data_IF_303838886841
#
_entry.id   IF_303838886841
#
_cell.length_a   1.000
_cell.length_b   1.000
_cell.length_c   1.000
_cell.angle_alpha   90.00
_cell.angle_beta   90.00
_cell.angle_gamma   90.00
#
_symmetry.space_group_name_H-M   'P 1'
#
loop_
_entity.id
_entity.type
_entity.pdbx_description
1 polymer ?
#
# COMPACT_ATOMS: atom_id res chain seq x y z
N UNK A 1 17.03 2.40 -0.64
CA UNK A 1 16.22 1.11 -1.12
C UNK A 1 16.03 0.08 -0.98
N UNK A 2 14.30 -0.54 -0.83
CA UNK A 2 13.48 -1.68 -0.19
C UNK A 2 14.66 -2.57 -0.82
N UNK A 3 15.29 -3.38 -0.18
CA UNK A 3 15.16 -4.96 -0.19
C UNK A 3 14.57 -5.79 0.29
N UNK A 4 13.38 -5.91 -0.15
CA UNK A 4 12.03 -7.37 0.56
C UNK A 4 10.69 -6.32 -0.45
N UNK A 5 9.81 -7.43 -0.18
CA UNK A 5 8.45 -7.06 -0.27
C UNK A 5 8.13 -6.39 1.36
N UNK A 6 7.74 -5.32 1.61
CA UNK A 6 6.89 -5.33 2.35
C UNK A 6 5.19 -5.36 2.35
N UNK A 7 4.88 -6.23 3.39
CA UNK A 7 3.72 -5.61 3.41
C UNK A 7 2.80 -4.75 4.46
N UNK A 8 1.78 -4.19 3.26
CA UNK A 8 0.88 -2.78 3.83
C UNK A 8 -0.75 -3.10 3.56
N UNK A 9 -1.46 -2.23 3.96
CA UNK A 9 -2.91 -1.92 4.06
C UNK A 9 -2.48 -0.47 3.12
N UNK A 10 -3.85 -0.49 2.43
CA UNK A 10 -4.01 0.78 1.43
C UNK A 10 -5.36 1.37 2.45
N UNK A 11 -5.62 2.31 2.97
CA UNK A 11 -6.36 2.85 3.45
C UNK A 11 -7.20 3.99 2.98
N UNK A 12 -8.90 3.20 2.34
CA UNK A 12 -9.02 4.11 1.25
C UNK A 12 -10.51 4.59 2.24
N UNK A 13 -10.69 5.84 1.75
CA UNK A 13 -12.19 6.45 2.48
C UNK A 13 -13.03 7.04 1.26
N UNK A 14 -13.73 6.23 1.30
CA UNK A 14 -15.37 6.62 0.30
C UNK A 14 -16.13 7.24 0.79
N UNK A 15 -17.54 7.26 0.11
CA UNK A 15 -18.83 7.78 0.87
C UNK A 15 -19.68 6.63 1.40
N UNK A 16 -18.86 5.37 0.71
CA UNK A 16 -19.84 4.26 1.77
C UNK A 16 -18.94 3.80 3.42
N UNK A 17 -17.99 4.92 3.31
CA UNK A 17 -17.42 4.51 4.41
C UNK A 17 -15.47 3.98 4.46
N UNK A 18 -14.99 3.55 5.16
CA UNK A 18 -13.48 3.26 5.28
C UNK A 18 -13.55 1.55 5.28
N UNK A 19 -12.52 1.65 4.39
CA UNK A 19 -11.96 0.27 3.97
C UNK A 19 -10.47 0.36 3.60
N UNK A 20 -10.02 -1.17 4.29
CA UNK A 20 -8.55 -1.46 3.91
C UNK A 20 -8.36 -2.31 3.37
N UNK A 21 -7.40 -2.11 2.58
CA UNK A 21 -6.90 -2.87 1.58
C UNK A 21 -5.49 -3.86 1.28
N UNK A 22 -5.19 -5.09 1.49
CA UNK A 22 -3.72 -5.37 1.84
C UNK A 22 -3.15 -5.19 0.17
N UNK A 23 -2.05 -4.75 0.53
CA UNK A 23 -1.08 -4.65 -0.77
C UNK A 23 0.55 -4.43 -0.39
N UNK A 24 1.50 -4.48 -1.49
CA UNK A 24 3.18 -4.52 -1.11
C UNK A 24 4.08 -3.29 -1.15
N UNK A 25 4.24 -2.77 -0.78
CA UNK A 25 5.67 -1.84 -1.30
C UNK A 25 6.33 -2.28 -1.70
N UNK A 26 6.81 -1.78 -3.50
CA UNK A 26 7.49 -2.64 -4.31
C UNK A 26 8.72 -1.40 -4.42
N UNK A 27 8.24 0.37 -3.91
CA UNK A 27 9.24 0.99 -3.77
C UNK A 27 9.00 2.35 -3.21
N UNK A 28 9.71 3.35 -3.52
CA UNK A 28 9.22 4.39 -3.04
C UNK A 28 9.47 6.04 -3.25
N UNK A 29 8.83 7.05 -3.49
CA UNK A 29 9.68 8.34 -3.65
C UNK A 29 9.15 8.83 -2.10
N UNK A 30 9.30 10.19 -2.36
CA UNK A 30 9.38 11.26 -1.25
C UNK A 30 8.57 11.21 -0.50
N UNK A 31 7.51 11.13 -1.02
CA UNK A 31 5.93 11.50 -0.63
C UNK A 31 4.86 10.54 -1.21
N UNK A 32 5.07 9.46 -1.60
CA UNK A 32 4.54 8.66 -1.93
C UNK A 32 5.06 7.07 -2.08
N UNK A 33 4.11 5.94 -1.37
CA UNK A 33 5.17 4.91 -1.85
C UNK A 33 4.53 4.27 -3.19
N UNK A 34 4.91 3.29 -4.08
CA UNK A 34 4.80 2.16 -5.03
C UNK A 34 4.18 1.19 -4.73
N UNK A 35 3.03 0.78 -4.31
CA UNK A 35 2.63 0.23 -4.44
C UNK A 35 1.88 -1.07 -5.25
N UNK A 36 2.54 -2.65 -5.76
CA UNK A 36 1.72 -3.72 -6.09
C UNK A 36 0.47 -3.76 -5.21
N UNK A 37 -0.50 -4.10 -6.07
CA UNK A 37 -2.06 -4.74 -5.86
C UNK A 37 -2.00 -6.36 -5.82
N UNK A 38 -2.23 -6.61 -4.65
CA UNK A 38 -2.26 -8.47 -4.86
C UNK A 38 -3.73 -9.10 -5.04
N UNK A 39 -4.80 -7.86 -5.27
CA UNK A 39 -6.08 -8.49 -5.91
C UNK A 39 -6.40 -7.27 -6.68
N UNK A 40 -7.94 -7.72 -6.92
CA UNK A 40 -9.02 -6.44 -7.39
C UNK A 40 -8.68 -5.67 -6.62
N UNK A 41 -8.02 -4.19 -6.73
CA UNK A 41 -8.90 -3.11 -6.23
C UNK A 41 -9.28 -1.91 -6.38
N UNK A 42 -9.96 -0.61 -6.22
CA UNK A 42 -10.55 0.27 -6.55
C UNK A 42 -9.82 0.94 -5.30
N UNK A 43 -9.47 2.04 -6.00
CA UNK A 43 -9.03 3.01 -5.14
C UNK A 43 -9.46 4.03 -5.46
N UNK A 44 -10.12 5.30 -4.32
CA UNK A 44 -10.46 6.63 -4.63
C UNK A 44 -9.80 7.37 -5.46
N UNK A 45 -10.22 8.17 -6.42
CA UNK A 45 -9.70 9.19 -7.13
C UNK A 45 -9.59 8.21 -8.33
N UNK A 46 -10.05 7.07 -9.10
CA UNK A 46 -9.74 6.57 -10.19
C UNK A 46 -10.26 6.10 -10.35
N UNK A 47 -11.31 6.17 -11.66
CA UNK A 47 -12.24 5.72 -12.22
C UNK A 47 -12.22 4.12 -12.91
N UNK A 48 -11.01 3.51 -12.65
CA UNK A 48 -10.61 2.22 -12.48
C UNK A 48 -10.51 1.28 -11.74
N UNK A 49 -10.69 -0.13 -11.77
CA UNK A 49 -10.39 -1.10 -10.65
C UNK A 49 -8.35 -1.12 -11.10
N UNK A 50 -7.83 -1.67 -10.14
CA UNK A 50 -6.27 -2.24 -10.30
C UNK A 50 -6.47 -3.56 -10.09
N UNK A 51 -5.80 -4.39 -11.04
CA UNK A 51 -5.83 -5.83 -11.41
C UNK A 51 -4.44 -6.22 -10.18
N UNK A 52 -4.80 -7.37 -10.18
CA UNK A 52 -3.60 -7.97 -9.48
C UNK A 52 -1.77 -7.70 -10.17
N UNK A 53 -1.16 -7.58 -9.44
CA UNK A 53 0.28 -7.56 -10.19
C UNK A 53 0.21 -5.74 -10.73
N UNK A 54 -0.71 -5.14 -10.62
CA UNK A 54 -0.48 -3.53 -10.80
C UNK A 54 0.19 -2.89 -10.11
N UNK A 55 0.76 -2.19 -10.33
CA UNK A 55 1.74 -1.39 -9.40
C UNK A 55 0.99 0.17 -9.38
N UNK A 56 1.09 0.97 -8.33
CA UNK A 56 0.26 2.24 -8.21
C UNK A 56 1.05 3.19 -7.27
N UNK A 57 1.18 4.66 -7.35
CA UNK A 57 1.81 5.46 -6.47
C UNK A 57 0.57 5.96 -5.28
N UNK A 58 0.46 5.99 -4.01
CA UNK A 58 -0.41 5.98 -3.01
C UNK A 58 0.79 7.03 -2.39
N UNK A 59 -0.06 8.32 -1.68
CA UNK A 59 0.38 8.77 -0.53
C UNK A 59 0.42 8.10 0.32
N UNK A 60 1.93 8.35 1.07
CA UNK A 60 2.65 8.06 2.21
C UNK A 60 1.63 7.56 3.78
N UNK A 61 0.82 8.71 3.77
CA UNK A 61 -0.32 9.02 4.59
C UNK A 61 -1.44 7.97 4.40
N UNK A 62 -2.01 7.52 3.24
CA UNK A 62 -2.73 6.38 3.10
C UNK A 62 -2.48 5.09 3.33
N UNK A 63 -1.35 4.41 3.89
CA UNK A 63 -0.70 3.47 4.03
C UNK A 63 -0.59 3.16 5.13
N UNK A 64 -0.55 1.77 5.90
CA UNK A 64 -0.32 1.50 7.11
C UNK A 64 0.61 0.16 6.61
N UNK A 65 1.89 0.33 7.24
CA UNK A 65 3.18 -1.46 7.13
C UNK A 65 2.62 -2.29 8.25
N UNK A 66 2.21 -3.36 7.87
CA UNK A 66 1.69 -4.34 8.52
C UNK A 66 3.05 -5.40 8.80
N UNK A 67 3.47 -5.60 7.88
CA UNK A 67 5.07 -6.01 8.43
C UNK A 67 6.10 -6.19 7.59
N UNK A 68 7.46 -5.40 8.06
CA UNK A 68 8.46 -5.29 7.77
C UNK A 68 9.02 -6.51 7.29
N UNK A 69 8.95 -7.08 6.22
CA UNK A 69 10.19 -8.73 6.15
C UNK A 69 11.50 -8.29 6.50
N UNK A 70 12.02 -8.24 7.51
CA UNK A 70 13.01 -8.09 8.66
C UNK A 70 13.73 -7.38 8.58
N UNK A 71 13.29 -6.14 9.83
CA UNK A 71 13.76 -5.39 10.53
C UNK A 71 12.39 -5.19 11.86
N UNK A 72 11.91 -6.29 12.66
CA UNK A 72 11.69 -5.97 13.49
C UNK A 72 12.37 -6.19 15.41
N UNK A 73 13.65 -5.73 15.04
CA UNK A 73 14.29 -4.94 15.87
C UNK A 73 14.07 -3.12 16.43
N UNK A 74 13.17 -3.16 17.21
CA UNK A 74 13.34 -2.33 17.96
C UNK A 74 12.60 -2.23 19.23
N UNK A 75 13.54 -2.93 19.97
CA UNK A 75 13.60 -2.72 21.47
C UNK A 75 12.48 -1.64 22.19
N UNK A 76 11.60 -1.58 23.17
CA UNK A 76 11.43 -0.76 23.87
C UNK A 76 10.98 -1.71 25.15
#
# INVERSE_FOLDING_TARGET
MINGIIRCVIRINSWAGYFEQSAEIVGETSTKWRVRSNQTIRLGGRNRWLEPGETVLVPKSAVKIIEEGNHAQRDI
#
